data_IF_238561865014
#
_entry.id   IF_238561865014
#
_cell.length_a   1.000
_cell.length_b   1.000
_cell.length_c   1.000
_cell.angle_alpha   90.00
_cell.angle_beta   90.00
_cell.angle_gamma   90.00
#
_symmetry.space_group_name_H-M   'P 1'
#
loop_
_entity.id
_entity.type
_entity.pdbx_description
1 polymer ?
#
# COMPACT_ATOMS: atom_id res chain seq x y z
N UNK A 1 0.89 -1.98 -21.30
CA UNK A 1 -0.37 -1.25 -20.71
C UNK A 1 -1.47 -1.46 -21.19
N UNK A 2 -1.38 -0.53 -22.76
CA UNK A 2 -2.41 -0.85 -23.54
C UNK A 2 -2.31 -2.04 -24.28
N UNK A 3 -1.36 -2.06 -25.01
CA UNK A 3 -1.07 -3.43 -25.78
C UNK A 3 -1.09 -4.50 -24.77
N UNK A 4 -0.93 -4.72 -23.78
CA UNK A 4 -1.00 -6.22 -22.71
C UNK A 4 -2.60 -6.01 -22.66
N UNK A 5 -3.57 -4.88 -22.74
CA UNK A 5 -4.82 -4.97 -22.33
C UNK A 5 -5.61 -4.29 -23.06
N UNK A 6 -6.08 -4.64 -24.39
CA UNK A 6 -6.62 -3.97 -25.58
C UNK A 6 -8.26 -3.21 -25.77
N UNK A 7 -8.14 -4.20 -24.68
CA UNK A 7 -10.18 -4.41 -24.55
C UNK A 7 -10.19 -2.96 -23.16
N UNK A 8 -9.56 -2.32 -22.60
CA UNK A 8 -9.26 -0.95 -22.31
C UNK A 8 -8.67 0.58 -22.63
N UNK A 9 -8.65 -0.12 -24.09
CA UNK A 9 -8.10 1.16 -24.96
C UNK A 9 -8.90 2.20 -24.71
N UNK A 10 -9.95 2.62 -25.35
CA UNK A 10 -11.11 3.48 -25.14
C UNK A 10 -11.55 3.81 -23.98
N UNK A 11 -11.09 3.45 -22.98
CA UNK A 11 -11.24 3.36 -21.30
C UNK A 11 -10.05 4.33 -20.99
N UNK A 12 -9.00 4.54 -21.55
CA UNK A 12 -8.15 5.14 -20.78
C UNK A 12 -7.41 5.71 -21.41
N UNK A 13 -7.24 7.47 -21.00
CA UNK A 13 -6.22 7.99 -21.13
C UNK A 13 -4.89 8.15 -20.93
N UNK A 14 -3.87 8.34 -20.68
CA UNK A 14 -2.43 8.98 -20.56
C UNK A 14 -1.73 10.49 -20.23
N UNK A 15 -1.61 10.85 -18.85
CA UNK A 15 -0.92 11.86 -19.18
C UNK A 15 0.34 11.66 -18.28
N UNK A 16 1.85 12.50 -19.32
CA UNK A 16 3.04 12.13 -18.59
C UNK A 16 3.57 13.01 -17.80
N UNK A 17 3.49 12.70 -16.18
CA UNK A 17 3.78 13.70 -14.87
C UNK A 17 5.29 13.17 -15.01
N UNK A 18 6.28 13.69 -15.35
CA UNK A 18 7.47 13.93 -14.84
C UNK A 18 8.08 13.86 -13.26
N UNK A 19 7.31 14.83 -12.80
CA UNK A 19 7.68 15.06 -11.32
C UNK A 19 6.50 16.20 -10.59
N UNK A 20 6.38 14.08 -9.91
CA UNK A 20 4.27 14.23 -9.25
C UNK A 20 5.00 15.87 -7.64
N UNK A 21 6.17 15.67 -7.19
CA UNK A 21 6.50 16.89 -6.29
C UNK A 21 6.27 18.04 -6.53
N UNK A 22 6.25 19.00 -7.87
CA UNK A 22 6.07 20.04 -8.54
C UNK A 22 4.54 20.47 -7.94
N UNK A 23 4.50 21.49 -7.44
CA UNK A 23 2.71 22.44 -7.76
C UNK A 23 2.80 22.71 -9.05
N UNK A 24 1.52 22.33 -9.69
CA UNK A 24 0.67 23.07 -10.45
C UNK A 24 0.92 21.55 -11.56
N UNK A 25 1.46 20.50 -11.82
CA UNK A 25 2.07 19.79 -12.45
C UNK A 25 0.99 19.16 -13.19
N UNK A 26 -0.15 18.86 -11.85
CA UNK A 26 -1.51 18.02 -12.45
C UNK A 26 -2.99 19.23 -12.73
N UNK A 27 -2.40 20.15 -12.70
CA UNK A 27 -3.54 21.14 -13.27
C UNK A 27 -4.10 20.29 -14.68
N UNK A 28 -3.47 20.30 -15.47
CA UNK A 28 -3.77 19.80 -16.52
C UNK A 28 -4.62 18.22 -16.95
N UNK A 29 -4.43 17.40 -16.00
CA UNK A 29 -4.86 16.61 -15.76
C UNK A 29 -5.76 15.89 -15.14
N UNK A 30 -5.96 16.83 -14.51
CA UNK A 30 -7.33 16.77 -13.44
C UNK A 30 -8.84 18.10 -14.29
N UNK A 31 -8.33 18.31 -14.98
CA UNK A 31 -9.67 19.54 -15.94
C UNK A 31 -10.79 18.89 -16.08
N UNK A 32 -10.94 17.13 -16.60
CA UNK A 32 -11.90 16.76 -17.50
C UNK A 32 -12.55 15.46 -16.34
N UNK A 33 -11.99 15.63 -14.93
CA UNK A 33 -12.07 14.58 -13.95
C UNK A 33 -13.29 14.92 -12.80
N UNK A 34 -14.06 13.56 -12.43
CA UNK A 34 -14.86 13.78 -11.04
C UNK A 34 -14.08 13.66 -9.94
N UNK A 35 -13.51 12.95 -10.18
CA UNK A 35 -12.47 12.22 -8.58
C UNK A 35 -10.89 11.82 -8.91
N UNK A 36 -10.50 12.08 -7.21
CA UNK A 36 -8.97 11.42 -7.56
C UNK A 36 -8.43 10.32 -6.86
N UNK A 37 -7.75 9.05 -7.73
CA UNK A 37 -7.09 8.46 -6.89
C UNK A 37 -5.99 8.97 -7.10
N UNK A 38 -4.94 8.95 -5.40
CA UNK A 38 -3.45 9.31 -5.69
C UNK A 38 -2.77 8.03 -5.08
N UNK A 39 -2.15 7.34 -5.65
CA UNK A 39 -1.05 6.02 -5.32
C UNK A 39 0.13 6.17 -5.51
N UNK A 40 0.33 7.33 -6.21
CA UNK A 40 1.84 7.82 -6.52
C UNK A 40 2.64 8.10 -4.77
N UNK A 41 3.61 7.77 -4.41
CA UNK A 41 3.99 7.98 -3.48
C UNK A 41 5.88 7.62 -3.45
N UNK A 42 6.84 8.42 -3.07
CA UNK A 42 8.28 7.77 -3.10
C UNK A 42 8.50 6.59 -2.54
N UNK A 43 9.42 5.57 -2.51
CA UNK A 43 8.88 4.29 -1.63
C UNK A 43 10.93 4.17 -1.64
N UNK A 44 11.63 4.18 -1.05
CA UNK A 44 13.07 3.50 -0.80
C UNK A 44 13.31 3.17 0.36
N UNK A 45 13.63 2.04 0.78
CA UNK A 45 14.50 1.44 1.96
C UNK A 45 16.15 2.24 1.57
N UNK A 46 16.49 2.45 0.80
CA UNK A 46 18.06 2.89 1.02
C UNK A 46 18.16 4.22 1.01
N UNK A 47 18.16 5.36 1.72
CA UNK A 47 18.20 6.82 1.22
C UNK A 47 19.12 7.29 2.61
N UNK A 48 19.78 8.23 2.10
CA UNK A 48 21.11 9.08 2.38
C UNK A 48 20.78 10.68 3.03
N UNK A 49 19.27 10.88 2.73
CA UNK A 49 19.25 11.88 3.63
C UNK A 49 17.19 11.81 3.62
N UNK A 50 17.16 10.82 4.85
CA UNK A 50 15.68 10.80 4.96
C UNK A 50 14.65 11.79 5.02
N UNK A 51 15.18 13.39 5.33
CA UNK A 51 14.26 14.32 4.89
C UNK A 51 13.86 14.65 3.45
N UNK A 52 14.80 14.62 2.46
CA UNK A 52 14.94 15.21 1.46
C UNK A 52 14.45 14.31 -0.22
N UNK A 53 15.12 12.87 0.70
CA UNK A 53 14.62 11.92 -0.30
C UNK A 53 13.60 11.09 0.01
N UNK A 54 12.56 11.40 1.01
CA UNK A 54 11.64 10.52 1.52
C UNK A 54 10.53 11.33 1.82
N UNK A 55 10.78 12.22 3.46
CA UNK A 55 9.41 12.88 3.61
C UNK A 55 8.86 13.92 3.16
N UNK A 56 10.11 15.26 2.56
CA UNK A 56 9.52 16.20 1.91
C UNK A 56 9.02 15.53 0.82
N UNK A 57 9.59 14.90 -0.05
CA UNK A 57 8.97 14.35 -1.67
C UNK A 57 7.66 13.64 -1.21
N UNK A 58 7.33 12.50 -0.56
CA UNK A 58 6.13 12.29 0.53
C UNK A 58 4.88 13.64 0.59
N UNK A 59 5.11 14.61 1.25
CA UNK A 59 4.45 15.53 1.50
C UNK A 59 4.21 16.13 0.28
N UNK A 60 5.29 17.07 -0.17
CA UNK A 60 5.16 17.52 -1.67
C UNK A 60 3.95 16.59 -2.70
N UNK A 61 4.13 15.35 -2.92
CA UNK A 61 3.59 14.83 -3.75
C UNK A 61 1.99 14.52 -3.52
N UNK A 62 1.60 14.95 -2.19
CA UNK A 62 -0.09 14.86 -2.22
C UNK A 62 0.08 16.22 -2.03
N UNK A 63 0.36 17.48 -1.72
CA UNK A 63 -0.21 18.71 -1.70
C UNK A 63 -0.34 19.11 -2.84
N UNK A 64 0.68 18.76 -3.80
CA UNK A 64 0.44 18.92 -5.47
C UNK A 64 -0.74 18.77 -6.02
N UNK A 65 -1.04 16.75 -6.02
CA UNK A 65 -2.62 16.87 -6.71
C UNK A 65 -3.67 17.52 -6.07
N UNK A 66 -3.30 17.77 -3.70
CA UNK A 66 -4.88 18.43 -3.82
C UNK A 66 -5.00 19.76 -4.08
N UNK A 67 -4.24 20.33 -4.42
CA UNK A 67 -3.88 21.67 -4.87
C UNK A 67 -4.61 21.49 -6.35
N UNK A 68 -4.06 20.94 -7.27
CA UNK A 68 -4.80 20.63 -8.39
C UNK A 68 -6.57 20.24 -8.25
N UNK A 69 -6.49 19.42 -7.63
CA UNK A 69 -7.76 19.09 -7.31
C UNK A 69 -8.99 20.43 -7.32
N UNK A 70 -8.06 21.72 -6.29
CA UNK A 70 -9.39 22.52 -6.37
C UNK A 70 -9.39 23.46 -7.38
N UNK A 71 -8.16 22.99 -8.38
CA UNK A 71 -8.63 24.09 -9.55
C UNK A 71 -9.75 24.02 -10.49
N UNK A 72 -10.25 22.12 -10.41
CA UNK A 72 -11.74 21.79 -10.75
C UNK A 72 -12.88 21.50 -9.77
N UNK A 73 -13.73 22.16 -10.10
CA UNK A 73 -14.91 22.13 -9.37
C UNK A 73 -15.67 20.90 -9.58
N UNK A 74 -15.58 20.19 -10.14
CA UNK A 74 -16.26 19.09 -10.29
C UNK A 74 -15.77 17.72 -9.52
N UNK A 75 -14.47 17.81 -9.31
CA UNK A 75 -14.18 16.79 -8.30
C UNK A 75 -14.71 16.89 -7.15
N UNK A 76 -15.38 15.44 -6.57
CA UNK A 76 -15.90 15.60 -5.74
C UNK A 76 -15.20 14.61 -4.29
N UNK A 77 -13.95 13.74 -4.50
CA UNK A 77 -13.36 13.17 -4.14
C UNK A 77 -11.84 13.11 -4.22
N UNK A 78 -11.00 13.05 -3.05
CA UNK A 78 -9.95 12.55 -3.07
C UNK A 78 -9.46 11.23 -2.62
N UNK A 79 -9.00 9.93 -3.36
CA UNK A 79 -8.78 8.91 -2.19
C UNK A 79 -7.67 8.71 -2.47
N UNK A 80 -6.44 8.43 -1.34
CA UNK A 80 -5.21 8.18 -1.24
C UNK A 80 -5.21 7.29 -0.68
N UNK A 81 -3.81 6.66 -1.23
CA UNK A 81 -2.87 5.77 -0.45
C UNK A 81 -2.18 5.83 0.45
N UNK A 82 -2.55 6.07 1.64
CA UNK A 82 -1.82 6.37 3.09
C UNK A 82 -0.96 4.86 3.04
N UNK A 83 -1.01 4.58 4.18
CA UNK A 83 -0.02 2.99 4.70
C UNK A 83 -0.75 2.44 6.23
N UNK A 84 -0.65 1.17 6.67
CA UNK A 84 -0.43 0.83 8.12
C UNK A 84 0.56 1.29 8.77
N UNK A 85 1.68 2.07 8.41
CA UNK A 85 3.16 2.85 8.73
C UNK A 85 2.64 4.09 8.82
N UNK A 86 1.70 4.81 8.66
CA UNK A 86 0.94 6.21 9.05
C UNK A 86 0.29 5.94 10.58
N UNK A 87 0.15 4.65 10.98
CA UNK A 87 -1.41 3.99 12.19
C UNK A 87 -0.68 3.69 12.90
N UNK A 88 0.59 3.00 12.73
CA UNK A 88 1.51 1.98 13.85
C UNK A 88 2.22 2.62 14.46
N UNK A 89 2.07 2.16 16.24
CA UNK A 89 2.56 2.30 16.54
C UNK A 89 4.00 1.42 17.07
N UNK A 90 5.18 1.62 16.68
CA UNK A 90 6.00 0.05 17.27
C UNK A 90 6.50 0.18 18.95
N UNK A 91 5.93 1.32 19.73
CA UNK A 91 6.19 0.92 21.13
C UNK A 91 5.08 0.64 21.90
N UNK A 92 4.16 0.61 21.39
CA UNK A 92 2.55 0.24 21.87
C UNK A 92 2.40 -0.96 22.10
N UNK A 93 2.53 -1.77 23.60
CA UNK A 93 2.57 -3.05 24.18
C UNK A 93 1.39 -3.64 24.75
N UNK A 94 0.66 -5.00 24.26
CA UNK A 94 -0.04 -5.56 25.28
C UNK A 94 0.63 -6.57 26.68
N UNK A 95 -0.35 -6.03 27.66
CA UNK A 95 -1.43 -5.92 27.90
C UNK A 95 -1.83 -4.30 27.80
N UNK A 96 -3.02 -3.97 28.15
CA UNK A 96 -4.37 -4.59 27.64
C UNK A 96 -4.39 -4.58 26.03
N UNK A 97 -5.10 -5.83 25.54
CA UNK A 97 -5.29 -6.11 24.41
C UNK A 97 -5.84 -4.61 23.77
N UNK A 98 -5.37 -4.59 22.35
CA UNK A 98 -5.79 -3.13 21.26
C UNK A 98 -6.01 -3.59 19.97
N UNK A 99 -6.89 -2.99 19.24
CA UNK A 99 -6.85 -2.98 17.83
C UNK A 99 -6.96 -1.51 17.31
N UNK A 100 -5.82 -1.54 16.12
CA UNK A 100 -5.76 -0.32 15.51
C UNK A 100 -6.87 -0.50 14.48
N UNK A 101 -7.43 1.05 14.66
CA UNK A 101 -8.27 1.52 13.45
C UNK A 101 -7.64 2.68 12.95
N UNK A 102 -8.63 3.01 11.56
CA UNK A 102 -8.48 4.61 11.11
C UNK A 102 -8.12 5.86 12.14
N UNK A 103 -8.70 5.67 13.26
CA UNK A 103 -8.26 6.65 14.21
C UNK A 103 -7.18 6.55 15.08
N UNK A 104 -6.33 5.75 14.97
CA UNK A 104 -4.61 5.84 15.02
C UNK A 104 -4.15 6.42 14.60
N UNK A 105 -3.06 7.00 14.89
CA UNK A 105 -1.64 7.77 14.46
C UNK A 105 -0.63 7.41 14.80
N UNK A 106 0.66 7.43 14.16
CA UNK A 106 1.79 6.37 14.13
C UNK A 106 2.55 7.73 14.90
N UNK A 107 3.29 7.38 16.57
CA UNK A 107 3.37 8.72 17.41
C UNK A 107 4.80 9.30 17.05
N UNK A 108 5.45 8.42 16.02
CA UNK A 108 6.86 8.72 15.32
C UNK A 108 6.96 10.62 15.26
N UNK A 109 7.66 11.73 15.79
CA UNK A 109 7.77 13.01 15.53
C UNK A 109 8.72 13.41 14.15
N UNK A 110 8.53 14.33 13.59
CA UNK A 110 8.63 14.89 12.42
C UNK A 110 10.64 14.70 12.58
N UNK A 111 11.27 15.30 13.35
CA UNK A 111 12.55 15.45 13.87
C UNK A 111 13.22 13.87 13.87
N UNK A 112 12.20 13.62 14.69
CA UNK A 112 12.82 11.57 14.46
C UNK A 112 12.74 10.85 13.20
N UNK A 113 11.76 11.38 12.58
CA UNK A 113 11.63 10.51 11.28
C UNK A 113 12.48 11.05 10.27
N UNK A 114 12.81 12.63 10.39
CA UNK A 114 13.94 12.94 8.98
C UNK A 114 15.49 12.99 9.68
N UNK A 115 15.52 12.84 11.29
CA UNK A 115 16.82 12.95 11.50
C UNK A 115 18.24 11.46 10.90
N UNK A 116 19.10 12.09 10.78
CA UNK A 116 19.75 11.21 9.94
C UNK A 116 20.76 9.53 10.88
N UNK A 117 19.96 9.64 11.97
CA UNK A 117 20.40 8.63 12.58
C UNK A 117 19.46 7.45 12.59
N UNK A 118 18.03 7.87 12.08
CA UNK A 118 17.08 7.32 11.79
C UNK A 118 17.36 6.40 10.60
N UNK A 119 16.77 4.64 10.91
CA UNK A 119 17.09 3.94 9.88
C UNK A 119 16.09 4.56 8.80
N UNK A 120 16.15 3.92 7.35
CA UNK A 120 15.61 4.37 6.06
C UNK A 120 13.93 3.76 6.25
N UNK A 121 13.97 2.86 6.83
CA UNK A 121 12.51 1.98 7.31
C UNK A 121 11.46 2.87 8.21
N UNK A 122 12.29 3.34 9.37
CA UNK A 122 11.39 4.07 10.04
C UNK A 122 10.97 5.87 9.51
N UNK A 123 12.10 6.13 8.84
CA UNK A 123 11.70 7.37 7.94
C UNK A 123 10.47 7.07 7.12
N UNK A 124 10.76 6.16 6.57
CA UNK A 124 9.32 5.79 5.73
C UNK A 124 8.24 5.47 6.50
N UNK A 125 8.22 5.07 7.24
CA UNK A 125 6.76 5.94 8.25
C UNK A 125 6.50 7.03 8.23
N UNK A 126 7.35 7.80 8.85
CA UNK A 126 7.56 9.21 8.82
C UNK A 126 7.28 9.47 7.47
N UNK A 127 7.64 9.13 6.36
CA UNK A 127 6.99 9.97 5.03
C UNK A 127 5.25 9.82 5.03
N UNK A 128 5.08 8.54 5.16
CA UNK A 128 3.60 8.17 5.24
C UNK A 128 2.76 8.88 6.21
N UNK A 129 3.23 8.81 7.32
CA UNK A 129 2.57 9.85 8.39
C UNK A 129 2.24 10.76 8.04
N UNK A 130 3.48 12.01 7.62
CA UNK A 130 3.42 13.01 7.47
C UNK A 130 2.78 13.91 6.26
N UNK A 131 3.03 12.62 5.04
CA UNK A 131 2.20 12.93 3.74
C UNK A 131 0.82 12.82 4.31
N UNK A 132 0.37 11.79 4.81
CA UNK A 132 -0.98 11.73 5.03
C UNK A 132 -1.92 12.69 5.99
N UNK A 133 -0.90 12.94 6.93
CA UNK A 133 -0.97 14.18 8.27
C UNK A 133 -1.45 15.80 7.12
N UNK A 134 -0.68 16.05 6.42
CA UNK A 134 -0.62 16.78 5.46
C UNK A 134 -1.87 16.92 4.60
N UNK A 135 -2.15 16.30 3.86
CA UNK A 135 -3.80 15.88 3.09
C UNK A 135 -5.09 16.49 4.30
N UNK A 136 -4.77 15.48 5.71
CA UNK A 136 -5.69 16.27 6.48
C UNK A 136 -5.90 17.97 6.67
N UNK A 137 -4.48 18.37 6.71
CA UNK A 137 -4.22 19.42 7.44
C UNK A 137 -4.54 20.27 6.27
N UNK A 138 -4.90 20.20 4.88
CA UNK A 138 -5.48 20.94 4.25
C UNK A 138 -6.76 20.83 3.69
N UNK A 139 -7.18 19.95 4.04
CA UNK A 139 -9.03 19.77 3.77
C UNK A 139 -9.42 20.91 5.18
N UNK A 140 -8.53 20.41 6.12
CA UNK A 140 -9.02 21.45 7.42
C UNK A 140 -9.17 23.03 7.18
N UNK A 141 -7.87 23.29 6.82
CA UNK A 141 -7.01 24.79 6.30
C UNK A 141 -7.87 25.57 4.91
N UNK A 142 -7.98 24.85 4.00
CA UNK A 142 -8.59 25.39 2.73
C UNK A 142 -10.37 24.77 2.75
N UNK A 143 -10.53 23.68 3.41
CA UNK A 143 -12.26 23.23 3.12
C UNK A 143 -12.38 23.30 1.60
N UNK A 144 -11.52 22.63 0.92
CA UNK A 144 -12.53 22.53 -0.53
C UNK A 144 -13.86 21.90 -0.74
N UNK A 145 -14.11 21.79 -2.03
CA UNK A 145 -15.22 21.38 -2.16
C UNK A 145 -15.37 20.08 -2.20
N UNK A 146 -14.39 19.34 -2.47
CA UNK A 146 -14.12 17.37 -2.36
C UNK A 146 -13.64 17.32 -0.88
N UNK A 147 -14.04 16.16 -0.56
CA UNK A 147 -13.76 15.37 0.60
C UNK A 147 -12.40 14.57 -0.10
N UNK A 148 -12.21 14.05 1.12
CA UNK A 148 -10.58 12.85 1.08
C UNK A 148 -10.98 11.55 1.47
N UNK A 149 -10.50 10.62 1.14
CA UNK A 149 -10.56 9.03 1.84
C UNK A 149 -9.45 8.82 1.65
N UNK A 150 -8.57 8.22 2.94
CA UNK A 150 -7.16 7.88 3.08
C UNK A 150 -7.72 6.28 3.38
N UNK A 151 -7.02 5.37 2.11
CA UNK A 151 -6.61 3.93 2.95
C UNK A 151 -5.09 3.15 3.01
N UNK A 152 -4.79 2.83 4.64
CA UNK A 152 -4.14 2.63 5.36
C UNK A 152 -3.49 1.39 5.13
N UNK A 153 -3.42 0.14 4.49
CA UNK A 153 -3.17 -1.07 3.95
C UNK A 153 -1.91 -0.86 4.83
N UNK A 154 -1.46 -2.50 5.01
CA UNK A 154 -1.07 -3.26 5.79
C UNK A 154 0.25 -3.54 4.75
N UNK A 155 0.82 -4.95 4.83
CA UNK A 155 1.51 -5.79 3.81
C UNK A 155 0.40 -6.22 2.65
N UNK A 156 0.98 -5.64 1.25
CA UNK A 156 0.05 -5.69 0.19
C UNK A 156 0.85 -6.86 -0.81
N UNK A 157 -0.27 -8.17 -1.33
CA UNK A 157 0.59 -9.03 -1.85
C UNK A 157 -0.33 -9.23 -2.84
N UNK A 158 0.19 -9.86 -3.81
CA UNK A 158 -0.75 -11.04 -5.05
C UNK A 158 -0.61 -10.25 -5.74
N UNK A 159 -0.58 -11.15 -7.39
CA UNK A 159 -0.94 -11.50 -8.53
C UNK A 159 -0.74 -9.20 -9.36
N UNK A 160 0.03 -9.20 -10.14
CA UNK A 160 0.78 -7.66 -10.64
C UNK A 160 -0.17 -7.86 -11.77
N UNK A 161 -1.21 -6.98 -12.17
CA UNK A 161 -1.80 -6.07 -13.12
C UNK A 161 -0.62 -4.94 -13.99
N UNK A 162 0.26 -4.53 -13.80
CA UNK A 162 1.28 -3.85 -14.24
C UNK A 162 1.83 -4.53 -15.16
N UNK A 163 2.64 -4.47 -16.37
CA UNK A 163 3.43 -5.08 -16.79
C UNK A 163 4.48 -5.17 -16.26
N UNK A 164 5.26 -6.34 -15.55
CA UNK A 164 6.36 -6.13 -14.86
C UNK A 164 6.86 -7.66 -16.18
N UNK A 165 8.31 -7.37 -16.67
CA UNK A 165 9.10 -8.18 -17.65
C UNK A 165 10.11 -9.35 -16.77
N UNK A 166 9.90 -9.49 -15.67
CA UNK A 166 10.70 -10.61 -14.68
C UNK A 166 10.22 -10.28 -13.31
N UNK A 167 11.03 -11.89 -12.65
CA UNK A 167 10.73 -11.54 -10.89
C UNK A 167 11.24 -10.30 -10.43
N UNK A 168 12.96 -9.69 -11.05
CA UNK A 168 13.44 -9.02 -10.70
C UNK A 168 12.45 -7.87 -10.18
N UNK A 169 11.67 -7.13 -11.66
CA UNK A 169 10.92 -5.64 -11.19
C UNK A 169 9.85 -5.67 -10.73
N UNK A 170 9.73 -6.88 -9.67
CA UNK A 170 8.22 -6.87 -8.82
C UNK A 170 8.55 -6.55 -7.05
N UNK A 171 7.15 -5.81 -7.14
CA UNK A 171 7.12 -4.90 -6.23
C UNK A 171 7.55 -5.89 -4.96
N UNK A 172 8.68 -4.78 -3.53
CA UNK A 172 9.21 -5.53 -2.63
C UNK A 172 8.49 -6.18 -2.23
N UNK A 173 6.89 -6.59 -1.48
CA UNK A 173 6.85 -7.54 -0.72
C UNK A 173 6.17 -8.56 -2.03
N UNK A 174 6.34 -8.72 -2.62
CA UNK A 174 5.64 -9.78 -4.00
C UNK A 174 7.04 -10.51 -4.09
N UNK A 175 8.39 -9.58 -4.50
CA UNK A 175 9.53 -10.00 -4.90
C UNK A 175 9.90 -10.39 -3.75
N UNK A 176 9.92 -10.46 -2.70
CA UNK A 176 10.14 -11.28 -1.05
C UNK A 176 9.17 -12.52 -1.45
N UNK A 177 8.40 -12.72 -1.50
CA UNK A 177 7.43 -14.01 -1.63
C UNK A 177 7.83 -15.24 -2.39
N UNK A 178 8.30 -14.44 -3.83
CA UNK A 178 9.10 -15.22 -4.97
C UNK A 178 10.66 -15.59 -4.41
N UNK A 179 11.56 -14.26 -3.63
CA UNK A 179 12.56 -15.29 -3.12
C UNK A 179 12.47 -16.67 -2.03
N UNK A 180 11.59 -16.96 -1.01
CA UNK A 180 11.28 -17.69 -0.62
C UNK A 180 10.67 -18.39 -1.68
N UNK A 181 10.26 -18.97 -2.41
CA UNK A 181 9.74 -19.63 -3.69
C UNK A 181 11.21 -20.11 -4.42
N UNK A 182 12.02 -19.23 -4.46
CA UNK A 182 13.36 -20.14 -4.81
C UNK A 182 14.48 -19.95 -3.88
N UNK A 183 14.15 -20.24 -2.20
CA UNK A 183 15.27 -20.89 -1.76
C UNK A 183 15.53 -19.65 -0.91
N UNK A 184 15.14 -18.86 -0.33
CA UNK A 184 15.09 -17.43 0.56
C UNK A 184 15.91 -18.38 1.40
N UNK A 185 16.87 -18.10 2.42
CA UNK A 185 17.52 -18.57 3.82
C UNK A 185 18.40 -17.54 4.40
N UNK A 186 18.34 -17.13 5.87
CA UNK A 186 17.06 -17.37 6.84
C UNK A 186 15.59 -16.99 6.12
N UNK A 187 14.19 -17.23 6.95
CA UNK A 187 12.75 -16.51 6.24
C UNK A 187 12.98 -15.63 7.17
N UNK A 188 12.23 -14.44 6.48
CA UNK A 188 12.19 -13.30 6.85
C UNK A 188 11.42 -13.28 7.82
N UNK A 189 11.60 -12.38 9.18
CA UNK A 189 10.02 -12.35 10.14
C UNK A 189 9.14 -11.45 9.62
N UNK A 190 7.82 -11.69 10.01
CA UNK A 190 6.82 -10.54 10.03
C UNK A 190 6.58 -9.82 11.08
N UNK A 191 7.36 -8.79 11.37
CA UNK A 191 7.02 -7.60 12.17
C UNK A 191 5.95 -7.05 12.10
N UNK A 192 4.85 -7.32 11.04
CA UNK A 192 3.84 -6.67 11.40
C UNK A 192 3.03 -7.76 10.31
N UNK A 193 2.11 -8.84 11.25
CA UNK A 193 1.49 -10.38 10.76
C UNK A 193 0.23 -9.19 9.96
N UNK A 194 -0.42 -8.56 9.45
CA UNK A 194 -1.35 -7.89 8.85
C UNK A 194 -0.55 -8.02 7.56
N UNK A 195 -1.95 -8.04 6.49
CA UNK A 195 -1.86 -8.07 4.93
C UNK A 195 -3.14 -7.70 4.10
N UNK A 196 -3.04 -7.74 3.21
CA UNK A 196 -4.22 -7.71 2.02
C UNK A 196 -3.73 -8.09 0.75
N UNK A 197 -4.86 -8.68 -0.16
CA UNK A 197 -4.59 -9.09 -1.61
C UNK A 197 -4.91 -7.44 -2.29
N UNK A 198 -3.78 -7.20 -3.31
CA UNK A 198 -4.41 -5.98 -3.92
C UNK A 198 -4.70 -6.08 -5.32
N UNK A 199 -5.35 -6.52 -5.52
CA UNK A 199 -6.96 -6.71 -5.92
C UNK A 199 -8.16 -6.64 -4.82
N UNK A 200 -8.15 -6.34 -4.01
CA UNK A 200 -8.68 -5.92 -2.63
C UNK A 200 -9.08 -4.76 -2.56
N UNK A 201 -7.49 -4.00 -2.31
CA UNK A 201 -6.86 -2.94 -1.88
C UNK A 201 -7.69 -2.31 -3.47
N UNK A 202 -7.65 -2.62 -4.58
CA UNK A 202 -7.99 -2.00 -5.63
C UNK A 202 -9.04 -2.06 -5.76
N UNK A 203 -10.36 -2.78 -5.14
CA UNK A 203 -11.91 -2.48 -5.30
C UNK A 203 -11.99 -1.77 -4.02
N UNK A 204 -11.17 -1.71 -2.55
CA UNK A 204 -11.31 -0.46 -1.91
C UNK A 204 -10.93 1.04 -1.99
N UNK A 205 -9.70 0.85 -3.36
CA UNK A 205 -10.14 2.85 -3.77
C UNK A 205 -10.94 3.22 -4.86
N UNK A 206 -11.21 2.03 -5.77
CA UNK A 206 -13.04 2.15 -6.47
C UNK A 206 -13.69 2.66 -5.76
N UNK A 207 -14.20 1.88 -4.72
CA UNK A 207 -15.48 1.89 -3.89
C UNK A 207 -15.48 2.75 -3.05
N UNK A 208 -14.05 3.80 -2.32
CA UNK A 208 -14.58 4.79 -1.77
C UNK A 208 -14.35 5.96 -3.18
N UNK A 209 -14.43 6.01 -3.70
CA UNK A 209 -15.20 7.28 -5.02
C UNK A 209 -16.55 7.25 -4.88
N UNK A 210 -17.59 6.08 -5.59
CA UNK A 210 -18.39 5.97 -5.45
C UNK A 210 -19.67 5.66 -4.32
N UNK A 211 -19.02 6.12 -3.21
CA UNK A 211 -19.97 6.01 -1.68
C UNK A 211 -19.89 7.56 -1.02
N UNK A 212 -20.72 8.02 -1.00
CA UNK A 212 -20.47 9.91 -0.80
C UNK A 212 -20.45 9.58 0.70
N UNK A 213 -21.27 8.88 1.62
CA UNK A 213 -20.86 8.60 2.81
C UNK A 213 -19.65 8.40 3.64
N UNK A 214 -18.93 8.15 2.90
CA UNK A 214 -17.10 7.77 3.25
C UNK A 214 -16.33 8.97 3.54
N UNK A 215 -17.37 10.16 3.23
CA UNK A 215 -15.90 11.11 2.91
C UNK A 215 -15.92 11.48 4.42
N UNK A 216 -14.23 11.87 4.20
CA UNK A 216 -13.29 12.75 5.33
C UNK A 216 -13.30 11.29 6.30
N UNK A 217 -12.71 10.12 6.27
CA UNK A 217 -12.54 8.77 6.85
C UNK A 217 -11.23 8.34 6.33
N UNK A 218 -10.55 7.66 7.21
CA UNK A 218 -9.44 7.16 7.31
C UNK A 218 -9.77 5.57 7.49
N UNK A 219 -9.35 4.53 6.87
CA UNK A 219 -9.54 2.99 6.57
C UNK A 219 -8.03 2.11 6.48
N UNK A 220 -8.35 1.06 7.17
CA UNK A 220 -7.03 0.26 7.39
C UNK A 220 -7.45 -1.07 6.74
N UNK A 221 -7.82 -0.85 5.82
CA UNK A 221 -8.24 -2.08 4.90
C UNK A 221 -7.08 -3.26 5.24
N UNK A 222 -7.72 -4.65 5.82
CA UNK A 222 -6.90 -5.43 5.97
C UNK A 222 -7.39 -7.08 6.30
N UNK A 223 -6.85 -8.31 5.53
CA UNK A 223 -7.55 -9.25 5.91
C UNK A 223 -7.78 -9.57 7.51
N UNK A 224 -8.41 -10.88 7.87
CA UNK A 224 -8.82 -11.12 9.10
C UNK A 224 -7.58 -12.11 9.53
N UNK A 225 -7.28 -12.05 8.44
CA UNK A 225 -6.18 -13.42 8.62
C UNK A 225 -4.81 -13.05 8.92
N UNK A 226 -3.81 -13.53 9.76
CA UNK A 226 -2.37 -13.40 9.94
C UNK A 226 -1.70 -14.09 9.08
N UNK A 227 -0.56 -13.44 8.54
CA UNK A 227 0.75 -13.83 8.12
C UNK A 227 1.96 -14.06 9.20
N UNK A 228 2.31 -14.85 8.15
CA UNK A 228 4.22 -15.10 8.40
C UNK A 228 4.87 -15.72 7.18
N UNK A 229 5.68 -15.33 6.84
CA UNK A 229 7.16 -15.59 6.05
C UNK A 229 7.07 -17.72 5.98
N UNK A 230 7.03 -17.75 7.39
CA UNK A 230 6.76 -19.55 7.30
C UNK A 230 5.56 -19.68 7.00
N UNK A 231 4.12 -19.60 7.04
CA UNK A 231 3.34 -19.78 6.61
C UNK A 231 2.71 -19.65 5.02
N UNK A 232 3.84 -18.32 4.26
CA UNK A 232 3.48 -18.40 2.82
C UNK A 232 4.76 -19.15 2.25
N UNK A 233 5.85 -19.57 2.95
CA UNK A 233 6.77 -21.12 2.61
C UNK A 233 5.90 -22.34 2.71
N UNK A 234 5.37 -22.47 3.55
CA UNK A 234 4.34 -23.86 3.83
C UNK A 234 3.47 -23.93 2.06
N UNK A 235 2.62 -22.82 1.96
CA UNK A 235 1.59 -22.63 1.00
C UNK A 235 2.48 -22.68 -0.35
N UNK A 236 3.26 -22.29 -0.35
CA UNK A 236 3.94 -22.33 -1.44
C UNK A 236 4.76 -23.91 -2.01
N UNK A 237 5.46 -24.14 -1.16
CA UNK A 237 5.80 -25.76 -1.30
C UNK A 237 4.48 -26.62 -1.30
N UNK A 238 3.51 -26.47 -0.17
CA UNK A 238 2.27 -27.63 -0.88
C UNK A 238 1.60 -27.49 -1.98
N UNK A 239 1.75 -26.23 -2.83
CA UNK A 239 0.85 -25.96 -3.93
C UNK A 239 1.97 -25.96 -5.55
N UNK A 240 3.36 -26.09 -5.10
CA UNK A 240 4.29 -25.50 -6.28
C UNK A 240 4.96 -26.91 -6.11
N UNK A 241 5.25 -27.66 -7.05
CA UNK A 241 5.98 -29.08 -6.89
C UNK A 241 7.76 -28.58 -7.07
N UNK A 242 7.98 -27.74 -8.15
CA UNK A 242 9.33 -27.04 -8.40
C UNK A 242 10.05 -26.61 -6.87
N UNK A 243 8.66 -26.17 -6.08
CA UNK A 243 9.68 -25.58 -5.15
C UNK A 243 9.76 -26.47 -3.41
N UNK A 244 9.37 -27.98 -3.79
CA UNK A 244 9.99 -28.69 -3.06
C UNK A 244 10.82 -29.07 -2.35
N UNK A 245 11.74 -28.69 -1.28
CA UNK A 245 13.12 -29.02 -0.63
C UNK A 245 13.84 -27.68 -1.33
N UNK A 246 13.29 -26.75 -1.83
CA UNK A 246 13.63 -25.10 -1.86
C UNK A 246 13.43 -24.41 -0.72
N UNK A 247 12.26 -24.46 -0.83
CA UNK A 247 12.14 -23.80 -0.12
C UNK A 247 11.95 -23.67 2.03
N UNK A 248 12.49 -23.21 2.28
CA UNK A 248 12.69 -23.45 4.03
C UNK A 248 11.27 -23.46 4.65
N UNK A 249 11.76 -24.43 5.59
CA UNK A 249 10.33 -24.88 6.68
C UNK A 249 11.12 -24.44 8.18
N UNK A 250 10.51 -23.10 8.47
CA UNK A 250 10.78 -22.62 9.30
C UNK A 250 8.96 -22.25 10.17
N UNK A 251 8.77 -22.82 11.24
CA UNK A 251 7.72 -22.26 11.90
C UNK A 251 8.08 -20.66 13.03
N UNK A 252 7.36 -19.56 12.25
CA UNK A 252 7.25 -18.42 12.44
C UNK A 252 6.14 -18.18 13.48
N UNK A 253 6.33 -17.52 15.04
CA UNK A 253 5.12 -17.26 15.96
C UNK A 253 4.61 -15.97 14.91
N UNK A 254 3.49 -15.87 14.90
CA UNK A 254 2.50 -14.92 14.74
C UNK A 254 2.14 -13.56 15.82
N UNK A 255 2.26 -12.96 15.83
CA UNK A 255 1.84 -12.02 17.09
C UNK A 255 0.59 -11.93 16.96
N UNK A 256 -0.29 -12.00 17.99
CA UNK A 256 -1.50 -12.36 18.14
C UNK A 256 -2.23 -11.47 19.88
N UNK A 257 -0.84 -10.07 19.48
CA UNK A 257 -0.90 -9.39 21.30
C UNK A 257 -1.83 -8.52 20.70
N UNK A 258 -2.01 -7.91 19.75
CA UNK A 258 -2.86 -7.03 19.18
C UNK A 258 -3.76 -7.15 17.80
N UNK A 259 -4.87 -6.50 17.61
CA UNK A 259 -5.49 -6.47 16.36
C UNK A 259 -5.46 -5.24 15.20
N UNK A 260 -5.83 -5.37 14.26
CA UNK A 260 -6.25 -4.62 13.49
C UNK A 260 -7.71 -4.44 13.02
N UNK A 261 -8.18 -3.31 12.86
CA UNK A 261 -9.61 -3.73 12.49
C UNK A 261 -10.20 -3.69 10.61
N UNK A 262 -9.87 -4.16 9.87
CA UNK A 262 -10.05 -4.26 8.60
C UNK A 262 -11.22 -4.50 8.06
N UNK A 263 -12.49 -4.73 9.01
CA UNK A 263 -13.83 -5.85 8.94
C UNK A 263 -14.52 -4.27 8.59
N UNK A 264 -14.19 -3.15 8.62
CA UNK A 264 -14.78 -1.81 9.08
C UNK A 264 -14.85 -1.53 7.91
N UNK A 265 -13.88 -1.40 7.32
CA UNK A 265 -13.39 -1.31 5.68
C UNK A 265 -13.97 -2.03 5.39
N UNK A 266 -13.82 -3.44 4.50
CA UNK A 266 -14.55 -4.60 4.05
C UNK A 266 -16.18 -4.15 4.11
N UNK A 267 -17.06 -3.84 5.35
CA UNK A 267 -18.43 -3.73 5.49
C UNK A 267 -18.83 -2.48 4.36
N UNK A 268 -17.83 -1.61 4.91
CA UNK A 268 -18.76 -0.33 4.36
C UNK A 268 -18.18 -0.03 2.95
N UNK A 269 -17.02 -0.51 2.40
CA UNK A 269 -16.53 -0.42 0.72
C UNK A 269 -17.46 -1.73 0.41
N UNK A 270 -18.18 -2.66 1.39
CA UNK A 270 -19.04 -3.87 0.45
C UNK A 270 -17.88 -4.43 -0.29
N UNK A 271 -17.04 -5.01 0.25
CA UNK A 271 -16.22 -6.01 -0.35
C UNK A 271 -15.71 -7.13 0.26
N UNK A 272 -15.58 -8.49 0.11
CA UNK A 272 -15.19 -9.54 0.81
C UNK A 272 -13.32 -9.67 0.50
N UNK A 273 -12.68 -9.99 1.72
CA UNK A 273 -11.24 -10.29 1.24
C UNK A 273 -10.95 -11.90 0.83
N UNK A 274 -9.86 -11.52 -0.40
CA UNK A 274 -9.91 -12.69 -0.65
C UNK A 274 -8.84 -13.61 0.90
N UNK A 275 -8.32 -15.06 0.07
CA UNK A 275 -7.60 -15.99 1.73
C UNK A 275 -6.03 -15.72 1.26
N UNK A 276 -5.05 -15.83 2.60
CA UNK A 276 -4.02 -15.49 2.15
C UNK A 276 -3.09 -16.50 0.77
N UNK A 277 -3.68 -17.79 1.18
CA UNK A 277 -3.36 -19.26 0.23
C UNK A 277 -4.00 -18.54 -1.34
N UNK A 278 -4.78 -18.04 -1.70
CA UNK A 278 -5.03 -18.19 -2.86
C UNK A 278 -4.37 -16.75 -3.44
N UNK A 279 -4.24 -15.33 -2.17
CA UNK A 279 -3.21 -14.80 -2.92
C UNK A 279 -1.64 -14.77 -3.00
N UNK A 280 -1.24 -15.91 -2.52
CA UNK A 280 0.08 -16.33 -2.44
C UNK A 280 0.24 -17.25 -3.57
N UNK A 281 -0.96 -17.98 -3.92
CA UNK A 281 -0.34 -19.37 -4.72
C UNK A 281 -1.06 -18.73 -6.48
N UNK A 282 -1.50 -17.61 -6.49
CA UNK A 282 -2.27 -16.71 -7.76
C UNK A 282 -1.00 -16.14 -8.22
N UNK A 283 0.10 -15.13 -7.28
CA UNK A 283 1.27 -14.32 -7.40
C UNK A 283 2.14 -15.38 -8.06
N UNK A 284 2.86 -16.77 -7.17
CA UNK A 284 3.53 -17.27 -7.63
C UNK A 284 3.44 -18.41 -8.97
N UNK A 285 1.90 -18.60 -9.45
CA UNK A 285 1.85 -19.21 -10.70
C UNK A 285 2.05 -17.87 -11.48
N UNK A 286 1.54 -16.71 -11.53
CA UNK A 286 2.00 -15.50 -12.38
C UNK A 286 3.13 -15.62 -12.88
N UNK A 287 4.05 -15.15 -11.82
CA UNK A 287 5.70 -15.30 -11.53
C UNK A 287 6.20 -16.03 -12.22
N UNK A 288 5.93 -17.54 -12.00
CA UNK A 288 6.18 -19.06 -12.72
C UNK A 288 6.06 -19.01 -13.91
N UNK A 289 5.26 -18.44 -14.44
CA UNK A 289 4.50 -18.28 -16.13
C UNK A 289 5.68 -17.30 -16.86
N UNK A 290 6.11 -15.75 -16.01
CA UNK A 290 6.63 -14.72 -16.43
C UNK A 290 7.81 -15.55 -16.28
N UNK A 291 8.78 -15.93 -15.53
CA UNK A 291 10.15 -16.84 -15.86
C UNK A 291 9.81 -18.09 -16.71
N UNK A 292 8.84 -18.06 -17.65
CA UNK A 292 9.17 -19.00 -18.62
C UNK A 292 8.68 -20.75 -18.40
N UNK A 293 8.39 -21.31 -17.10
CA UNK A 293 7.97 -21.91 -16.21
C UNK A 293 9.77 -22.83 -16.20
N UNK A 294 10.55 -22.03 -16.50
CA UNK A 294 11.96 -22.56 -16.23
C UNK A 294 12.21 -22.69 -14.42
N UNK A 295 11.55 -23.15 -13.35
CA UNK A 295 11.63 -22.95 -12.46
C UNK A 295 11.87 -24.03 -11.90
#
# INVERSE_FOLDING_TARGET
MIEDRPEYAGKLDFVRIDDFEKLGVFSEAVKDVDAVVHVASPFTYDTKNNEKELIIPAINGVRSILEAAVTNPNITRVVITSSFASVLDVNRKAPPYFTYTGEDWNPLTYEEAASPKTSAVVAYRGSKKFAEKAAWDFIKEHNPRFDIVTLCPPMTFGPVVHPVSNADKLNESNAMLWKIATGQKPLPVARVPFWIDVRDLAVAHAESLFRPELGNRRFVPAAKDRFSYGLAAKIIEDNFYWAKGKVAREEQAIDTSHGLDGETAARELGFEYRTFDQTVVDLIDQVTKMEGGAV
#
